data_IF_515596702091
#
_entry.id   IF_515596702091
#
_cell.length_a   1.000
_cell.length_b   1.000
_cell.length_c   1.000
_cell.angle_alpha   90.00
_cell.angle_beta   90.00
_cell.angle_gamma   90.00
#
_symmetry.space_group_name_H-M   'P 1'
#
loop_
_entity.id
_entity.type
_entity.pdbx_description
1 polymer ?
#
# COMPACT_ATOMS: atom_id res chain seq x y z
N UNK A 1 -86.58 -13.70 -25.29
CA UNK A 1 -85.77 -14.00 -26.66
C UNK A 1 -83.93 -14.06 -26.76
N UNK A 2 -83.56 -14.37 -26.86
CA UNK A 2 -81.82 -15.30 -26.82
C UNK A 2 -81.11 -13.77 -27.67
N UNK A 3 -79.51 -14.06 -27.60
CA UNK A 3 -78.59 -13.65 -27.55
C UNK A 3 -78.10 -12.44 -26.91
N UNK A 4 -76.38 -12.25 -26.87
CA UNK A 4 -75.46 -13.12 -27.00
C UNK A 4 -74.04 -12.70 -26.64
N UNK A 5 -73.74 -13.52 -25.65
CA UNK A 5 -72.30 -13.56 -25.14
C UNK A 5 -71.08 -13.08 -26.49
N UNK A 6 -70.25 -12.51 -26.38
CA UNK A 6 -69.06 -12.18 -26.58
C UNK A 6 -68.20 -10.51 -26.49
N UNK A 7 -67.53 -10.66 -25.17
CA UNK A 7 -66.47 -9.52 -24.84
C UNK A 7 -66.09 -9.62 -23.90
N UNK A 8 -65.39 -11.48 -23.24
CA UNK A 8 -64.59 -11.26 -22.14
C UNK A 8 -63.68 -12.24 -22.28
N UNK A 9 -62.60 -11.91 -23.43
CA UNK A 9 -61.37 -12.65 -23.75
C UNK A 9 -59.93 -11.64 -23.43
N UNK A 10 -60.71 -10.42 -24.03
CA UNK A 10 -59.30 -9.70 -24.29
C UNK A 10 -59.20 -8.38 -23.68
N UNK A 11 -59.33 -8.32 -21.93
CA UNK A 11 -58.44 -7.48 -21.08
C UNK A 11 -58.11 -8.48 -19.80
N UNK A 12 -57.78 -9.34 -20.22
CA UNK A 12 -56.83 -9.81 -18.99
C UNK A 12 -56.05 -10.41 -19.13
N UNK A 13 -55.13 -10.08 -20.51
CA UNK A 13 -53.69 -10.37 -20.89
C UNK A 13 -53.15 -8.66 -20.83
N UNK A 14 -53.62 -7.89 -21.04
CA UNK A 14 -52.68 -6.44 -20.51
C UNK A 14 -52.52 -5.90 -19.55
N UNK A 15 -53.30 -6.63 -17.79
CA UNK A 15 -52.49 -6.37 -16.94
C UNK A 15 -51.43 -6.94 -16.38
N UNK A 16 -51.48 -8.25 -16.82
CA UNK A 16 -50.59 -9.15 -16.41
C UNK A 16 -48.67 -9.09 -17.04
N UNK A 17 -49.49 -8.29 -18.38
CA UNK A 17 -47.97 -8.11 -18.97
C UNK A 17 -47.09 -6.21 -18.38
N UNK A 18 -48.20 -5.44 -17.80
CA UNK A 18 -48.19 -4.61 -17.78
C UNK A 18 -47.20 -4.73 -16.09
N UNK A 19 -47.24 -5.71 -15.09
CA UNK A 19 -47.19 -5.90 -13.74
C UNK A 19 -45.41 -6.21 -13.44
N UNK A 20 -45.28 -7.09 -14.90
CA UNK A 20 -44.14 -8.24 -14.91
C UNK A 20 -42.64 -7.31 -15.20
N UNK A 21 -43.11 -6.15 -16.32
CA UNK A 21 -41.93 -5.28 -17.00
C UNK A 21 -41.82 -4.21 -15.58
N UNK A 22 -42.81 -3.64 -14.86
CA UNK A 22 -42.75 -3.18 -13.48
C UNK A 22 -41.63 -4.02 -12.65
N UNK A 23 -41.78 -4.85 -12.20
CA UNK A 23 -40.87 -5.99 -10.96
C UNK A 23 -39.73 -5.90 -11.91
N UNK A 24 -39.51 -6.15 -12.76
CA UNK A 24 -38.19 -6.71 -13.60
C UNK A 24 -36.89 -5.28 -13.95
N UNK A 25 -38.00 -4.06 -14.00
CA UNK A 25 -37.26 -2.94 -14.10
C UNK A 25 -36.60 -2.21 -12.33
N UNK A 26 -37.47 -3.00 -11.57
CA UNK A 26 -37.06 -2.57 -10.00
C UNK A 26 -36.04 -3.44 -9.87
N UNK A 27 -35.74 -4.93 -10.03
CA UNK A 27 -34.39 -5.32 -9.69
C UNK A 27 -32.87 -5.18 -10.18
N UNK A 28 -33.46 -4.76 -11.58
CA UNK A 28 -32.58 -3.83 -12.47
C UNK A 28 -31.65 -2.79 -11.91
N UNK A 29 -32.64 -2.31 -11.33
CA UNK A 29 -32.15 -0.75 -10.48
C UNK A 29 -31.76 -0.82 -9.01
N UNK A 30 -31.42 -2.21 -8.44
CA UNK A 30 -30.74 -3.00 -7.49
C UNK A 30 -29.93 -3.43 -7.37
N UNK A 31 -29.30 -3.64 -8.45
CA UNK A 31 -28.11 -4.72 -8.93
C UNK A 31 -27.31 -3.76 -9.46
N UNK A 32 -27.41 -2.59 -9.99
CA UNK A 32 -26.51 -1.92 -10.74
C UNK A 32 -25.56 -0.92 -9.32
N UNK A 33 -26.25 -0.27 -8.35
CA UNK A 33 -25.53 0.13 -7.59
C UNK A 33 -24.36 -1.09 -6.98
N UNK A 34 -24.93 -2.25 -6.69
CA UNK A 34 -23.61 -3.11 -6.11
C UNK A 34 -22.28 -3.69 -7.47
N UNK A 35 -22.47 -3.40 -8.52
CA UNK A 35 -21.00 -3.64 -9.65
C UNK A 35 -20.86 -2.44 -9.58
N UNK A 36 -21.34 -1.26 -10.00
CA UNK A 36 -20.54 -0.04 -9.73
C UNK A 36 -20.06 0.43 -8.51
N UNK A 37 -19.97 -0.27 -7.48
CA UNK A 37 -19.03 0.02 -6.26
C UNK A 37 -18.00 -0.97 -6.20
N UNK A 38 -18.48 -2.51 -6.67
CA UNK A 38 -17.29 -3.39 -6.82
C UNK A 38 -16.38 -3.13 -7.97
N UNK A 39 -16.64 -2.48 -9.11
CA UNK A 39 -15.25 -2.00 -10.45
C UNK A 39 -14.93 -0.96 -10.20
N UNK A 40 -15.24 0.30 -8.74
CA UNK A 40 -14.35 1.19 -8.79
C UNK A 40 -13.38 0.39 -7.58
N UNK A 41 -14.00 -0.45 -6.47
CA UNK A 41 -13.48 -1.00 -5.30
C UNK A 41 -12.34 -1.98 -6.33
N UNK A 42 -12.48 -2.32 -7.16
CA UNK A 42 -11.85 -3.29 -8.06
C UNK A 42 -10.40 -2.43 -8.81
N UNK A 43 -10.76 -1.53 -9.13
CA UNK A 43 -9.68 -0.57 -10.20
C UNK A 43 -8.76 0.31 -9.35
N UNK A 44 -9.71 0.44 -8.21
CA UNK A 44 -8.54 1.05 -6.43
C UNK A 44 -6.92 0.20 -5.79
N UNK A 45 -8.05 -1.09 -6.09
CA UNK A 45 -7.09 -2.21 -5.67
C UNK A 45 -6.27 -2.38 -6.97
N UNK A 46 -6.34 -2.64 -8.43
CA UNK A 46 -5.43 -2.60 -9.11
C UNK A 46 -4.74 -1.28 -9.13
N UNK A 47 -5.14 -0.52 -8.98
CA UNK A 47 -4.09 0.62 -9.10
C UNK A 47 -2.81 0.74 -8.23
N UNK A 48 -3.25 -0.26 -6.89
CA UNK A 48 -2.08 -0.34 -5.82
C UNK A 48 -1.70 -1.26 -6.09
N UNK A 49 -2.22 -2.35 -6.10
CA UNK A 49 -1.24 -3.76 -6.83
C UNK A 49 -0.08 -3.64 -7.83
N UNK A 50 -0.41 -2.86 -8.79
CA UNK A 50 -0.08 -2.81 -9.89
C UNK A 50 2.01 -2.41 -9.60
N UNK A 51 1.03 -1.06 -9.03
CA UNK A 51 2.52 -0.41 -8.84
C UNK A 51 3.56 -0.76 -7.68
N UNK A 52 3.02 -1.60 -6.58
CA UNK A 52 3.38 -2.31 -5.41
C UNK A 52 4.05 -3.55 -5.95
N UNK A 53 3.52 -4.29 -6.85
CA UNK A 53 4.34 -5.41 -7.60
C UNK A 53 5.49 -4.83 -8.32
N UNK A 54 5.56 -3.84 -8.85
CA UNK A 54 6.77 -2.98 -9.71
C UNK A 54 7.78 -2.71 -9.05
N UNK A 55 7.27 -2.62 -7.68
CA UNK A 55 8.52 -1.89 -6.72
C UNK A 55 9.45 -3.13 -5.77
N UNK A 56 8.75 -4.25 -5.91
CA UNK A 56 9.10 -5.62 -5.50
C UNK A 56 10.77 -5.91 -5.28
N UNK A 57 11.06 -5.40 -6.74
CA UNK A 57 12.20 -5.57 -6.96
C UNK A 57 13.80 -4.94 -6.56
N UNK A 58 12.79 -3.47 -6.83
CA UNK A 58 13.80 -2.53 -6.15
C UNK A 58 14.51 -2.49 -4.66
N UNK A 59 13.13 -2.94 -3.79
CA UNK A 59 12.82 -3.00 -2.70
C UNK A 59 13.48 -4.07 -2.02
N UNK A 60 13.55 -5.68 -2.92
CA UNK A 60 14.64 -6.83 -2.40
C UNK A 60 16.00 -6.61 -2.85
N UNK A 61 16.15 -5.10 -3.87
CA UNK A 61 17.61 -5.36 -3.92
C UNK A 61 18.32 -4.18 -2.82
N UNK A 62 17.83 -3.27 -2.57
CA UNK A 62 18.12 -2.73 -1.12
C UNK A 62 18.04 -3.68 0.33
N UNK A 63 17.28 -4.75 0.54
CA UNK A 63 17.22 -5.41 1.34
C UNK A 63 18.47 -6.57 1.48
N UNK A 64 18.94 -6.50 0.03
CA UNK A 64 19.70 -7.82 0.04
C UNK A 64 21.26 -6.61 0.04
N UNK A 65 21.56 -5.73 -0.39
CA UNK A 65 22.67 -4.62 -0.08
C UNK A 65 22.93 -4.87 1.73
N UNK A 66 22.12 -4.28 2.12
CA UNK A 66 21.88 -4.40 3.86
C UNK A 66 22.56 -5.93 4.25
N UNK A 67 22.05 -7.10 3.76
CA UNK A 67 22.44 -8.20 4.24
C UNK A 67 24.23 -8.89 3.45
N UNK A 68 24.64 -7.93 2.45
CA UNK A 68 25.78 -8.06 1.70
C UNK A 68 26.79 -7.49 2.82
N UNK A 69 26.39 -5.94 3.14
CA UNK A 69 26.98 -5.32 3.90
C UNK A 69 27.32 -6.03 5.47
N UNK A 70 25.93 -6.48 5.85
CA UNK A 70 26.38 -6.89 7.52
C UNK A 70 26.72 -8.47 7.73
N UNK A 71 26.91 -9.09 6.56
CA UNK A 71 26.84 -10.75 6.54
C UNK A 71 28.90 -10.60 5.61
N UNK A 72 29.09 -9.90 4.79
CA UNK A 72 30.01 -10.08 3.58
C UNK A 72 30.02 -11.42 3.55
N UNK A 73 28.97 -11.52 2.59
CA UNK A 73 29.09 -13.10 1.74
C UNK A 73 30.20 -13.25 0.45
N UNK A 74 30.40 -14.35 1.03
CA UNK A 74 31.43 -14.89 -0.25
C UNK A 74 30.57 -14.89 -1.63
N UNK A 75 31.04 -14.34 -3.04
CA UNK A 75 30.54 -14.56 -4.11
C UNK A 75 29.54 -15.51 -4.48
N UNK A 76 29.88 -16.81 -4.26
CA UNK A 76 28.70 -17.83 -4.26
C UNK A 76 27.42 -18.04 -3.27
N UNK A 77 27.88 -17.72 -2.25
CA UNK A 77 26.76 -17.50 -0.99
C UNK A 77 25.62 -16.25 -1.59
N UNK A 78 26.31 -15.18 -2.24
CA UNK A 78 25.72 -14.41 -2.38
C UNK A 78 24.70 -14.41 -3.74
N UNK A 79 25.05 -15.04 -4.64
CA UNK A 79 24.93 -14.97 -5.94
C UNK A 79 23.31 -16.40 -5.53
N UNK A 80 23.74 -17.65 -4.54
CA UNK A 80 22.46 -17.87 -4.12
C UNK A 80 21.29 -17.37 -3.33
N UNK A 81 22.11 -16.85 -2.47
CA UNK A 81 20.94 -15.78 -1.77
C UNK A 81 20.12 -14.82 -2.79
N UNK A 82 20.97 -14.19 -3.71
CA UNK A 82 20.27 -13.10 -4.78
C UNK A 82 19.12 -13.82 -5.82
N UNK A 83 19.61 -15.29 -6.09
CA UNK A 83 18.81 -16.15 -7.12
C UNK A 83 17.24 -16.44 -6.14
N UNK A 84 17.50 -17.29 -5.21
CA UNK A 84 16.12 -17.19 -3.90
C UNK A 84 15.62 -16.24 -3.58
N UNK A 85 15.92 -15.22 -3.55
CA UNK A 85 15.39 -14.23 -2.96
C UNK A 85 14.49 -13.47 -4.49
N UNK A 86 15.33 -13.21 -5.77
CA UNK A 86 14.51 -13.06 -7.10
C UNK A 86 13.38 -13.91 -7.42
N UNK A 87 13.67 -15.54 -7.06
CA UNK A 87 12.19 -15.93 -6.99
C UNK A 87 11.21 -15.36 -6.16
N UNK A 88 11.76 -15.52 -4.52
CA UNK A 88 10.33 -14.74 -4.08
C UNK A 88 9.94 -13.68 -4.18
N UNK A 89 10.22 -12.86 -4.89
CA UNK A 89 10.05 -11.71 -5.38
C UNK A 89 9.03 -11.56 -6.06
N UNK A 90 9.30 -12.98 -7.30
CA UNK A 90 7.72 -12.93 -8.34
C UNK A 90 6.57 -13.99 -7.52
N UNK A 91 6.63 -14.58 -6.57
CA UNK A 91 5.64 -15.11 -5.78
C UNK A 91 5.41 -13.99 -4.88
N UNK A 92 5.46 -13.12 -4.25
CA UNK A 92 4.79 -12.16 -3.86
C UNK A 92 4.41 -10.84 -4.94
N UNK A 93 4.83 -10.97 -5.69
CA UNK A 93 4.41 -10.25 -7.40
C UNK A 93 3.00 -10.68 -7.33
N UNK A 94 2.79 -11.97 -7.60
CA UNK A 94 1.86 -12.95 -7.70
C UNK A 94 0.62 -12.75 -6.64
N UNK A 95 0.85 -12.87 -5.75
CA UNK A 95 0.33 -12.70 -4.34
C UNK A 95 -0.38 -11.50 -4.29
N UNK A 96 0.66 -10.41 -4.50
CA UNK A 96 -0.32 -9.11 -4.82
C UNK A 96 -1.06 -8.63 -5.62
N UNK A 97 -1.50 -9.71 -6.76
CA UNK A 97 -2.24 -9.18 -8.00
C UNK A 97 -3.36 -10.04 -7.35
N UNK A 98 -3.23 -11.13 -6.76
CA UNK A 98 -4.18 -11.87 -6.75
C UNK A 98 -5.09 -11.86 -4.89
N UNK A 99 -4.55 -10.61 -4.11
CA UNK A 99 -5.29 -10.11 -3.09
C UNK A 99 -6.09 -8.70 -3.75
N UNK A 100 -5.12 -8.56 -5.27
CA UNK A 100 -5.79 -7.32 -4.89
C UNK A 100 -7.30 -7.37 -5.83
N UNK A 101 -7.74 -9.00 -6.01
CA UNK A 101 -9.52 -9.27 -6.91
C UNK A 101 -9.56 -8.90 -5.58
N UNK A 102 -9.47 -10.02 -4.39
CA UNK A 102 -10.45 -10.12 -3.56
C UNK A 102 -10.67 -9.89 -2.05
N UNK A 103 -9.02 -9.10 -1.50
CA UNK A 103 -8.97 -8.43 -0.61
C UNK A 103 -8.72 -6.77 -0.70
N UNK A 104 -9.11 -6.13 0.88
CA UNK A 104 -8.66 -4.79 0.81
C UNK A 104 -7.32 -4.39 1.00
N UNK A 105 -6.48 -3.56 0.32
CA UNK A 105 -5.20 -3.23 0.48
C UNK A 105 -4.54 -3.00 1.88
N UNK A 106 -5.23 -2.67 2.86
CA UNK A 106 -4.59 -2.93 4.90
C UNK A 106 -4.59 -4.03 4.98
N UNK A 107 -5.36 -5.02 4.42
CA UNK A 107 -5.06 -6.79 5.14
C UNK A 107 -3.55 -7.18 4.57
N UNK A 108 -3.30 -6.66 3.13
CA UNK A 108 -2.61 -7.35 2.83
C UNK A 108 -0.77 -7.38 3.58
N UNK A 109 -0.26 -8.45 3.33
CA UNK A 109 1.22 -8.57 4.43
C UNK A 109 1.78 -7.22 3.42
N UNK A 110 2.67 -7.49 4.37
CA UNK A 110 3.80 -6.00 4.14
C UNK A 110 4.96 -6.28 3.39
N UNK A 111 5.58 -5.90 1.90
CA UNK A 111 6.17 -6.08 1.42
C UNK A 111 7.69 -5.81 1.75
N UNK A 112 8.55 -5.14 2.64
CA UNK A 112 9.45 -4.78 3.61
C UNK A 112 9.99 -6.20 4.55
N UNK A 113 8.82 -6.46 5.50
CA UNK A 113 8.72 -7.80 5.91
C UNK A 113 8.98 -8.61 5.67
N UNK A 114 8.07 -9.15 4.33
CA UNK A 114 8.28 -10.02 3.80
C UNK A 114 9.30 -10.39 3.06
N UNK A 115 10.36 -9.28 2.51
CA UNK A 115 11.73 -9.78 2.31
C UNK A 115 12.59 -9.98 3.29
N UNK A 116 12.49 -9.04 4.58
CA UNK A 116 13.58 -9.14 5.68
C UNK A 116 13.38 -10.26 6.22
N UNK A 117 11.73 -11.18 6.75
CA UNK A 117 12.04 -12.40 6.61
C UNK A 117 12.67 -13.18 5.90
N UNK A 118 12.10 -13.07 4.81
CA UNK A 118 12.75 -14.23 4.08
C UNK A 118 14.31 -14.24 3.89
N UNK A 119 14.91 -13.21 4.10
CA UNK A 119 16.60 -13.20 4.05
C UNK A 119 17.18 -13.09 4.97
N UNK A 120 16.57 -12.74 6.23
CA UNK A 120 16.75 -13.60 7.34
C UNK A 120 17.25 -15.42 7.53
N UNK A 121 15.64 -15.83 7.20
CA UNK A 121 15.97 -17.05 7.10
C UNK A 121 16.87 -17.97 6.16
N UNK A 122 17.23 -17.17 4.59
CA UNK A 122 18.62 -17.68 4.06
C UNK A 122 19.77 -17.15 5.03
N UNK A 123 19.54 -16.10 5.43
CA UNK A 123 21.28 -15.66 6.76
C UNK A 123 21.38 -16.53 7.46
N UNK A 124 20.40 -16.83 8.30
CA UNK A 124 20.28 -18.08 9.35
C UNK A 124 20.60 -19.79 8.48
N UNK A 125 20.31 -19.94 7.42
CA UNK A 125 20.42 -20.81 6.75
C UNK A 125 22.38 -20.76 6.51
N UNK A 126 22.67 -19.93 5.55
CA UNK A 126 23.86 -19.63 5.29
C UNK A 126 24.89 -19.57 5.84
N UNK A 127 24.78 -18.74 7.19
CA UNK A 127 26.06 -18.37 7.86
C UNK A 127 26.03 -18.68 8.88
N UNK A 128 27.18 -18.41 9.67
CA UNK A 128 26.86 -18.79 11.38
C UNK A 128 26.44 -17.76 11.91
N UNK A 129 26.21 -18.04 12.99
CA UNK A 129 25.17 -17.70 14.31
C UNK A 129 24.90 -16.51 14.47
N UNK A 130 26.45 -16.27 14.56
CA UNK A 130 27.05 -14.80 15.12
C UNK A 130 26.87 -13.66 13.68
N UNK A 131 26.61 -14.07 12.78
CA UNK A 131 26.60 -13.21 11.46
C UNK A 131 25.54 -12.73 10.98
N UNK A 132 24.13 -14.45 11.14
CA UNK A 132 23.13 -14.22 11.32
C UNK A 132 21.79 -13.31 12.15
N UNK A 133 22.44 -13.37 13.28
CA UNK A 133 22.14 -12.40 14.89
C UNK A 133 22.78 -11.03 14.26
N UNK A 134 24.09 -11.10 14.02
CA UNK A 134 24.16 -9.43 13.17
C UNK A 134 23.39 -8.68 12.34
N UNK A 135 22.98 -9.54 11.44
CA UNK A 135 21.75 -9.40 10.20
C UNK A 135 20.22 -9.07 11.01
N UNK A 136 20.08 -9.90 11.60
CA UNK A 136 19.00 -9.66 12.96
C UNK A 136 18.91 -8.21 13.55
N UNK A 137 19.78 -8.02 13.90
CA UNK A 137 20.00 -6.71 14.85
C UNK A 137 19.92 -5.40 14.19
N UNK A 138 20.51 -5.28 12.66
CA UNK A 138 20.40 -4.33 11.70
C UNK A 138 18.71 -4.29 11.43
N UNK A 139 18.56 -5.24 10.93
CA UNK A 139 16.90 -5.65 10.55
C UNK A 139 16.26 -4.55 11.98
N UNK A 140 16.64 -4.63 13.69
CA UNK A 140 15.85 -4.22 14.47
C UNK A 140 16.25 -2.49 14.18
N UNK A 141 17.28 -2.52 14.32
CA UNK A 141 17.81 -0.93 14.21
C UNK A 141 16.87 -0.21 13.38
N UNK A 142 17.03 -1.03 11.84
CA UNK A 142 16.60 -0.16 10.83
C UNK A 142 14.81 -0.01 11.30
N UNK A 143 14.35 -0.94 11.90
CA UNK A 143 12.75 -0.93 12.09
C UNK A 143 12.36 0.32 13.01
N UNK A 144 13.50 0.48 13.96
CA UNK A 144 13.05 1.70 15.06
C UNK A 144 13.68 2.56 14.77
N UNK A 145 14.85 2.79 13.72
CA UNK A 145 14.84 4.37 12.60
C UNK A 145 13.64 4.77 11.44
N UNK A 146 12.94 3.34 11.40
CA UNK A 146 11.86 3.67 10.77
C UNK A 146 10.23 4.23 11.76
N UNK A 147 10.07 3.67 12.37
CA UNK A 147 9.17 4.55 13.40
C UNK A 147 9.82 5.67 13.77
N UNK A 148 10.82 6.03 14.19
CA UNK A 148 10.98 7.41 14.38
C UNK A 148 10.99 8.34 12.97
N UNK A 149 11.62 8.02 11.95
CA UNK A 149 11.00 8.62 10.59
C UNK A 149 9.42 8.83 10.46
N UNK A 150 8.89 7.78 10.85
CA UNK A 150 7.37 8.17 10.31
C UNK A 150 6.66 8.87 11.39
N UNK A 151 7.16 8.53 12.62
CA UNK A 151 6.78 9.47 13.73
C UNK A 151 6.79 11.18 13.10
N UNK A 152 7.88 11.09 13.21
CA UNK A 152 8.55 13.11 12.30
C UNK A 152 7.79 13.38 11.68
N UNK A 153 7.95 12.59 10.46
CA UNK A 153 6.73 12.90 9.69
C UNK A 153 5.32 13.34 10.17
N UNK A 154 4.39 12.49 10.58
CA UNK A 154 3.21 12.86 11.01
C UNK A 154 3.13 13.70 11.91
N UNK A 155 4.27 13.99 13.04
CA UNK A 155 4.52 15.47 14.04
C UNK A 155 4.01 16.38 13.25
N UNK A 156 5.02 16.56 11.79
CA UNK A 156 5.05 17.79 10.99
C UNK A 156 3.87 18.11 10.86
N UNK A 157 2.97 16.85 9.83
CA UNK A 157 2.37 17.24 9.40
C UNK A 157 1.22 17.54 10.79
N UNK A 158 0.64 17.13 11.68
CA UNK A 158 0.13 17.60 12.73
C UNK A 158 0.16 19.32 12.76
N UNK A 159 1.87 19.67 13.17
CA UNK A 159 2.43 20.73 13.41
C UNK A 159 1.71 21.98 12.45
N UNK A 160 1.83 21.21 11.31
CA UNK A 160 1.74 22.47 10.02
C UNK A 160 0.45 22.96 10.22
N UNK A 161 -0.95 22.20 10.78
CA UNK A 161 -2.38 22.54 10.81
C UNK A 161 -2.53 23.24 12.28
N UNK A 162 -2.05 22.92 13.45
CA UNK A 162 -2.56 23.36 15.05
C UNK A 162 -0.93 24.22 15.78
N UNK A 163 -0.40 24.31 14.82
CA UNK A 163 1.44 25.11 15.41
C UNK A 163 1.46 24.81 17.00
N UNK A 164 2.18 23.81 16.89
CA UNK A 164 2.69 22.76 18.33
C UNK A 164 3.93 23.78 18.74
N UNK A 165 4.06 23.90 19.90
CA UNK A 165 4.93 24.74 21.14
C UNK A 165 5.91 23.12 20.94
N UNK A 166 6.65 23.12 21.12
CA UNK A 166 8.29 22.31 21.15
C UNK A 166 7.61 21.17 22.07
N UNK A 167 7.15 21.13 23.10
CA UNK A 167 6.99 20.41 24.15
C UNK A 167 5.67 19.61 23.96
N UNK A 168 5.13 20.11 23.06
CA UNK A 168 4.07 19.72 22.38
C UNK A 168 4.25 18.59 21.39
N UNK A 169 5.21 18.88 20.70
CA UNK A 169 5.83 18.48 19.20
C UNK A 169 6.54 17.41 19.82
N UNK A 170 6.81 17.19 21.14
CA UNK A 170 7.49 16.10 21.73
C UNK A 170 6.54 14.91 22.33
N UNK A 171 5.62 15.40 22.49
CA UNK A 171 4.21 14.44 23.24
C UNK A 171 3.61 13.99 22.07
N UNK A 172 3.63 14.57 20.90
CA UNK A 172 2.98 14.08 19.87
C UNK A 172 3.63 13.33 19.05
N UNK A 173 4.71 13.56 19.44
CA UNK A 173 5.61 12.29 18.49
C UNK A 173 6.24 11.15 18.95
N UNK A 174 5.94 10.84 20.48
CA UNK A 174 6.21 9.38 21.29
C UNK A 174 4.86 8.96 21.31
N UNK A 175 3.25 10.33 21.15
CA UNK A 175 2.17 9.28 20.61
C UNK A 175 2.34 8.32 20.13
N UNK A 176 2.16 9.23 18.42
CA UNK A 176 2.51 8.38 17.32
C UNK A 176 3.28 6.72 17.40
N UNK A 177 4.20 7.42 17.67
CA UNK A 177 5.79 6.21 17.92
C UNK A 177 4.88 5.37 18.50
N UNK A 178 4.19 5.23 19.11
CA UNK A 178 3.58 4.23 20.39
C UNK A 178 2.47 3.50 19.60
N UNK A 179 1.75 4.38 18.15
CA UNK A 179 1.05 3.63 17.57
C UNK A 179 1.03 2.17 17.09
N UNK A 180 0.16 1.21 16.99
CA UNK A 180 0.46 0.05 16.07
C UNK A 180 0.70 0.33 14.61
N UNK A 181 -0.18 0.94 14.04
CA UNK A 181 0.02 1.54 12.31
C UNK A 181 1.30 2.46 12.23
N UNK A 182 1.98 2.87 13.47
CA UNK A 182 3.32 3.18 13.11
C UNK A 182 4.47 2.06 13.32
N UNK A 183 4.94 1.64 14.03
CA UNK A 183 5.57 -0.03 14.38
C UNK A 183 5.55 -0.60 13.24
N UNK A 184 4.28 -0.52 12.70
CA UNK A 184 3.53 -1.63 11.93
C UNK A 184 3.90 -1.07 9.90
N UNK A 185 3.99 0.71 9.91
CA UNK A 185 4.25 1.03 8.87
C UNK A 185 5.76 0.80 7.72
N UNK A 186 5.55 0.34 6.70
CA UNK A 186 6.47 0.42 6.13
C UNK A 186 6.66 1.95 5.27
N UNK A 187 7.46 2.93 5.83
CA UNK A 187 7.41 4.44 4.51
C UNK A 187 6.94 4.21 3.84
N UNK A 188 7.28 3.42 2.77
CA UNK A 188 6.42 3.34 1.10
C UNK A 188 5.21 3.01 1.29
N UNK A 189 4.39 2.04 2.32
CA UNK A 189 3.38 1.86 2.54
C UNK A 189 2.38 3.31 3.27
N UNK A 190 2.67 3.35 4.52
CA UNK A 190 1.97 4.86 5.03
C UNK A 190 2.53 5.80 3.63
N UNK A 191 3.28 6.11 3.03
CA UNK A 191 3.22 7.34 1.68
C UNK A 191 2.36 6.96 1.22
N UNK A 192 2.20 5.73 0.45
CA UNK A 192 1.20 5.55 -0.83
C UNK A 192 -0.13 5.30 -0.48
N UNK A 193 -0.59 5.34 1.11
CA UNK A 193 -1.62 4.80 1.74
C UNK A 193 -1.90 5.69 2.75
N UNK A 194 -2.95 6.63 2.43
CA UNK A 194 -3.54 7.89 3.24
C UNK A 194 -3.95 7.27 4.58
N UNK A 195 -4.89 6.16 4.36
CA UNK A 195 -5.64 5.48 5.06
C UNK A 195 -4.92 4.84 6.41
N UNK A 196 -3.72 4.42 6.05
CA UNK A 196 -2.42 3.85 6.94
C UNK A 196 -1.50 4.33 7.85
N UNK A 197 -1.28 5.75 7.32
CA UNK A 197 -1.15 6.78 7.92
C UNK A 197 -1.52 6.92 9.78
N UNK A 198 -0.56 6.79 10.59
CA UNK A 198 -0.66 6.78 11.86
C UNK A 198 -1.13 8.25 12.57
N UNK A 199 -2.34 8.89 11.85
CA UNK A 199 -2.37 10.09 12.09
C UNK A 199 -3.65 9.46 13.86
N UNK A 200 -3.59 10.38 15.08
CA UNK A 200 -3.60 10.22 15.71
C UNK A 200 -5.57 10.52 16.03
N UNK A 201 -6.06 9.82 16.81
CA UNK A 201 -7.94 10.33 16.84
C UNK A 201 -7.83 11.67 18.38
N UNK A 202 -8.57 12.83 17.40
CA UNK A 202 -9.13 13.99 17.99
C UNK A 202 -9.19 13.75 19.83
N UNK A 203 -9.85 12.47 20.12
CA UNK A 203 -10.05 12.17 21.96
C UNK A 203 -8.73 11.90 22.08
N UNK A 204 -7.54 10.71 21.46
CA UNK A 204 -6.32 10.40 22.08
C UNK A 204 -5.59 11.60 22.01
N UNK A 205 -5.62 13.13 21.55
CA UNK A 205 -4.95 14.70 21.48
C UNK A 205 -5.62 15.14 22.65
N UNK A 206 -6.41 15.16 23.67
CA UNK A 206 -7.07 16.33 24.53
C UNK A 206 -6.26 16.18 25.50
N UNK A 207 -5.32 15.53 26.21
CA UNK A 207 -4.42 15.46 26.96
C UNK A 207 -2.71 15.99 26.46
N UNK A 208 -2.70 16.33 25.24
CA UNK A 208 -1.81 17.10 24.49
C UNK A 208 -2.42 18.65 24.02
N UNK A 209 -3.06 18.47 22.91
CA UNK A 209 -2.97 20.13 22.32
C UNK A 209 -4.52 20.74 23.57
N UNK A 210 -4.22 22.13 23.56
CA UNK A 210 -4.53 23.32 23.89
C UNK A 210 -6.17 23.43 23.25
N UNK A 211 -7.75 23.60 23.99
CA UNK A 211 -8.77 23.70 23.64
C UNK A 211 -9.02 24.42 22.15
N UNK A 212 -8.24 25.49 21.75
CA UNK A 212 -8.02 25.92 20.49
C UNK A 212 -7.85 25.03 19.35
N UNK A 213 -6.68 24.58 19.71
CA UNK A 213 -6.13 23.24 18.94
C UNK A 213 -6.99 22.25 18.54
N UNK A 214 -7.53 21.28 19.51
CA UNK A 214 -8.57 20.66 19.10
C UNK A 214 -9.77 20.79 18.56
N UNK A 215 -10.18 22.28 18.86
CA UNK A 215 -10.82 22.41 18.11
C UNK A 215 -10.69 22.62 16.34
N UNK A 216 -9.47 23.15 16.12
CA UNK A 216 -8.94 23.18 14.81
C UNK A 216 -8.77 22.10 13.85
N UNK A 217 -8.21 20.99 15.65
CA UNK A 217 -8.12 19.46 14.80
C UNK A 217 -9.38 18.56 14.37
N UNK A 218 -10.67 18.87 14.99
CA UNK A 218 -11.59 18.19 14.61
C UNK A 218 -11.98 18.86 13.73
N UNK A 219 -11.78 20.09 13.18
CA UNK A 219 -12.31 20.17 11.91
C UNK A 219 -11.76 20.44 10.84
N UNK A 220 -10.64 19.70 10.93
CA UNK A 220 -9.71 19.60 10.02
C UNK A 220 -9.79 18.62 8.92
N UNK A 221 -10.30 18.68 7.80
CA UNK A 221 -10.09 16.92 7.22
C UNK A 221 -8.81 16.66 6.90
N UNK A 222 -8.43 15.81 7.15
CA UNK A 222 -7.15 15.04 7.86
C UNK A 222 -6.19 15.43 6.63
N UNK A 223 -5.21 16.32 6.41
CA UNK A 223 -4.50 16.60 5.66
C UNK A 223 -4.50 15.99 4.15
N UNK A 224 -4.50 16.87 3.33
CA UNK A 224 -4.65 16.50 1.76
C UNK A 224 -3.08 16.44 1.51
N UNK A 225 -2.66 15.27 1.26
CA UNK A 225 -1.55 15.14 0.89
C UNK A 225 -0.93 15.14 -0.44
N UNK A 226 -1.56 16.70 -0.94
CA UNK A 226 -1.04 17.43 -1.94
C UNK A 226 0.26 18.01 -1.58
N UNK A 227 0.77 18.19 -0.04
CA UNK A 227 1.50 19.01 -0.12
C UNK A 227 2.82 18.63 -0.12
N UNK A 228 3.99 20.00 -0.39
CA UNK A 228 5.05 19.73 -1.00
C UNK A 228 6.35 18.92 -0.66
N UNK A 229 5.95 18.24 0.95
CA UNK A 229 7.00 17.36 1.53
C UNK A 229 6.93 15.72 0.92
N UNK A 230 5.25 15.94 0.52
CA UNK A 230 5.07 14.10 -0.26
C UNK A 230 5.61 13.99 -1.61
N UNK A 231 5.20 15.05 -1.94
CA UNK A 231 5.73 15.56 -4.15
C UNK A 231 7.52 15.02 -3.74
N UNK A 232 8.12 16.06 -2.19
CA UNK A 232 9.52 15.78 -2.24
C UNK A 232 9.90 14.17 -1.94
N UNK A 233 9.59 13.46 -1.80
CA UNK A 233 9.47 12.18 -1.49
C UNK A 233 9.12 11.58 -2.48
N UNK A 234 8.11 11.61 -3.76
CA UNK A 234 7.58 11.06 -4.68
C UNK A 234 8.35 11.78 -5.89
N UNK A 235 9.22 12.71 -5.88
CA UNK A 235 9.88 13.73 -6.77
C UNK A 235 10.86 13.45 -6.64
N UNK A 236 11.27 13.93 -5.40
CA UNK A 236 12.86 13.09 -5.47
C UNK A 236 12.13 11.56 -5.29
N UNK A 237 12.87 11.15 -6.57
CA UNK A 237 13.48 9.67 -6.42
C UNK A 237 14.40 9.30 -4.80
N UNK A 238 14.04 9.40 -4.10
CA UNK A 238 14.28 9.54 -2.44
C UNK A 238 14.49 8.11 -2.17
N UNK A 239 14.07 7.33 -3.13
CA UNK A 239 14.19 5.63 -2.56
C UNK A 239 15.19 5.44 -3.68
N UNK A 240 15.32 6.54 -5.08
CA UNK A 240 16.77 6.28 -5.81
C UNK A 240 17.78 6.76 -5.39
N UNK A 241 17.92 7.62 -4.65
CA UNK A 241 19.34 8.22 -4.01
C UNK A 241 19.97 7.58 -2.96
N UNK A 242 19.44 6.54 -2.64
CA UNK A 242 19.73 5.35 -1.42
C UNK A 242 20.45 4.28 -2.33
N UNK A 243 20.75 4.72 -3.47
CA UNK A 243 21.37 3.45 -4.68
C UNK A 243 22.67 3.61 -4.28
N UNK A 244 23.42 2.46 -4.45
CA UNK A 244 24.42 2.06 -4.48
C UNK A 244 25.15 2.73 -6.27
N UNK A 245 26.25 2.80 -6.75
CA UNK A 245 26.34 3.59 -8.09
C UNK A 245 26.56 2.12 -8.87
N UNK A 246 25.37 1.90 -9.53
CA UNK A 246 26.08 0.63 -10.73
C UNK A 246 24.88 0.15 -10.95
N UNK A 247 23.15 -0.35 -11.20
CA UNK A 247 22.51 -1.33 -11.25
C UNK A 247 21.64 0.47 -12.44
N UNK A 248 21.70 0.34 -13.48
CA UNK A 248 20.87 0.92 -14.24
C UNK A 248 20.51 -0.33 -15.01
N UNK A 249 19.00 -0.66 -14.81
CA UNK A 249 17.96 -1.02 -15.75
C UNK A 249 18.48 -0.75 -16.75
N UNK A 250 19.03 -1.81 -18.18
CA UNK A 250 19.17 -1.48 -19.74
C UNK A 250 17.82 -1.61 -20.29
N UNK A 251 17.66 -0.53 -20.56
CA UNK A 251 16.64 -0.21 -21.09
C UNK A 251 16.36 -0.99 -22.61
N UNK A 252 15.34 -2.17 -22.43
CA UNK A 252 15.11 -3.21 -23.31
C UNK A 252 14.67 -2.58 -24.75
N UNK A 253 15.87 -1.98 -25.07
CA UNK A 253 15.38 -1.39 -26.93
C UNK A 253 15.71 -3.41 -27.89
N UNK A 254 14.54 -3.20 -28.39
CA UNK A 254 14.88 -4.37 -29.51
C UNK A 254 15.72 -4.34 -30.68
N UNK A 255 16.41 -5.01 -31.21
CA UNK A 255 17.71 -4.96 -31.70
C UNK A 255 17.18 -4.42 -33.60
N UNK A 256 18.13 -3.67 -33.64
CA UNK A 256 17.80 -2.88 -34.93
C UNK A 256 17.31 -4.43 -36.23
N UNK A 257 15.90 -3.90 -36.95
CA UNK A 257 15.44 -4.93 -37.76
C UNK A 257 17.16 -4.95 -38.90
N UNK A 258 17.44 -6.19 -39.41
CA UNK A 258 17.98 -6.23 -40.52
C UNK A 258 17.90 -5.30 -41.95
N UNK A 259 18.58 -4.24 -42.39
CA UNK A 259 18.17 -3.75 -43.76
C UNK A 259 18.90 -4.96 -44.23
N UNK A 260 18.01 -5.69 -45.18
CA UNK A 260 18.90 -6.22 -45.75
C UNK A 260 19.20 -4.96 -47.61
N UNK A 261 20.20 -5.60 -47.85
CA UNK A 261 21.30 -4.68 -48.63
C UNK A 261 21.04 -5.50 -49.96
N UNK A 262 20.23 -4.78 -50.75
CA UNK A 262 20.72 -4.85 -52.26
C UNK A 262 21.68 -3.92 -52.73
#
# INVERSE_FOLDING_TARGET
MTLSSHTRSLQAHSQKALRITTAINLWLLVFFPCVHCNAQVRAVRGRVAVPLATKMGELASRELFFLKKVCNPSKSEYETITEATRKHVKEMQDLYLEYSKTKEPKTWPRPEQLITDHLQTLADQTFAPQIANAYRKEITARNEANVAAVSSIVTNLIDSQVLLSPTEMDSVASKVAALETTREATLPVALFYRHMIPIPSPDSMSDILTERQLILWKTQKHPNYNQPWVNYFNSNDFLSSIFAPGVKEEPNIPPPEKAERK
#
